data_IF_867996722914
#
_entry.id   IF_867996722914
#
_cell.length_a   1.000
_cell.length_b   1.000
_cell.length_c   1.000
_cell.angle_alpha   90.00
_cell.angle_beta   90.00
_cell.angle_gamma   90.00
#
_symmetry.space_group_name_H-M   'P 1'
#
loop_
_entity.id
_entity.type
_entity.pdbx_description
1 polymer ?
#
# COMPACT_ATOMS: atom_id res chain seq x y z
N UNK A 1 26.25 19.87 20.34
CA UNK A 1 24.94 20.64 20.06
C UNK A 1 24.14 19.71 18.82
N UNK A 2 24.99 20.42 17.95
CA UNK A 2 24.24 19.03 15.96
C UNK A 2 23.57 17.82 16.50
N UNK A 3 23.85 16.91 17.56
CA UNK A 3 23.52 15.61 17.56
C UNK A 3 22.39 15.78 18.09
N UNK A 4 22.37 16.31 19.44
CA UNK A 4 21.25 16.69 20.26
C UNK A 4 20.03 17.36 19.40
N UNK A 5 20.17 18.01 18.77
CA UNK A 5 18.88 18.61 17.48
C UNK A 5 18.93 17.51 16.35
N UNK A 6 19.83 17.14 15.83
CA UNK A 6 19.23 15.45 15.17
C UNK A 6 18.18 14.92 16.28
N UNK A 7 19.18 14.30 17.07
CA UNK A 7 18.23 13.31 17.77
C UNK A 7 16.95 13.98 18.05
N UNK A 8 16.43 15.50 18.57
CA UNK A 8 14.87 15.80 18.64
C UNK A 8 14.71 16.07 17.28
N UNK A 9 15.08 15.91 16.27
CA UNK A 9 14.22 15.94 14.79
C UNK A 9 13.65 14.18 14.62
N UNK A 10 14.34 13.34 14.89
CA UNK A 10 14.12 11.99 14.68
C UNK A 10 13.09 11.43 15.79
N UNK A 11 12.94 12.18 17.18
CA UNK A 11 12.01 11.85 17.76
C UNK A 11 10.72 12.25 17.37
N UNK A 12 10.62 13.61 17.20
CA UNK A 12 9.03 13.51 16.18
C UNK A 12 8.72 12.93 15.80
N UNK A 13 9.34 12.12 14.75
CA UNK A 13 8.94 11.29 13.92
C UNK A 13 8.30 9.63 15.01
N UNK A 14 9.28 9.48 15.53
CA UNK A 14 8.37 8.21 16.59
C UNK A 14 6.73 8.98 17.50
N UNK A 15 7.27 10.03 18.05
CA UNK A 15 6.04 10.91 18.52
C UNK A 15 4.76 10.53 17.25
N UNK A 16 4.86 10.69 15.88
CA UNK A 16 3.29 10.69 15.32
C UNK A 16 3.13 9.32 15.18
N UNK A 17 4.18 8.37 15.07
CA UNK A 17 3.67 7.09 15.32
C UNK A 17 3.03 6.50 16.26
N UNK A 18 3.58 7.61 17.62
CA UNK A 18 2.43 6.55 18.98
C UNK A 18 1.24 7.54 18.88
N UNK A 19 1.42 8.35 18.12
CA UNK A 19 -0.35 9.31 18.30
C UNK A 19 -0.85 8.46 17.23
N UNK A 20 -0.48 7.99 16.13
CA UNK A 20 -1.34 7.13 15.39
C UNK A 20 -1.66 6.11 15.16
N UNK A 21 -0.76 5.07 16.42
CA UNK A 21 -1.41 4.05 17.16
C UNK A 21 -2.37 4.77 18.13
N UNK A 22 -2.47 5.30 18.79
CA UNK A 22 -3.01 5.85 19.95
C UNK A 22 -4.38 6.69 19.69
N UNK A 23 -4.66 6.65 18.31
CA UNK A 23 -5.89 7.43 17.38
C UNK A 23 -6.47 6.64 16.53
N UNK A 24 -5.93 5.36 16.73
CA UNK A 24 -6.60 4.36 15.67
C UNK A 24 -6.12 4.44 14.21
N UNK A 25 -5.17 5.69 13.93
CA UNK A 25 -5.04 5.83 12.16
C UNK A 25 -4.12 5.29 11.42
N UNK A 26 -4.69 4.07 11.25
CA UNK A 26 -4.28 2.84 10.45
C UNK A 26 -3.33 3.60 9.04
N UNK A 27 -3.60 4.60 8.67
CA UNK A 27 -2.88 5.11 7.73
C UNK A 27 -3.25 4.19 6.45
N UNK A 28 -4.35 3.34 6.46
CA UNK A 28 -4.67 2.64 5.33
C UNK A 28 -5.84 2.18 6.05
N UNK A 29 -7.02 1.48 4.24
CA UNK A 29 -7.87 1.15 4.84
C UNK A 29 -8.08 0.00 3.24
N UNK A 30 -8.95 -0.89 3.69
CA UNK A 30 -9.47 -1.84 3.08
C UNK A 30 -11.08 -2.00 1.76
N UNK A 31 -10.76 -2.78 0.64
CA UNK A 31 -12.23 -2.53 0.24
C UNK A 31 -11.94 -4.53 0.04
N UNK A 32 -13.30 -5.06 0.61
CA UNK A 32 -13.37 -6.63 0.30
C UNK A 32 -11.89 -7.58 0.64
N UNK A 33 -11.43 -7.11 2.14
CA UNK A 33 -10.35 -7.72 2.44
C UNK A 33 -10.14 -9.43 2.27
N UNK A 34 -10.91 -10.10 2.34
CA UNK A 34 -11.15 -11.29 2.28
C UNK A 34 -10.54 -11.71 0.37
N UNK A 35 -10.36 -10.98 -0.13
CA UNK A 35 -10.27 -10.89 -1.93
C UNK A 35 -8.64 -11.55 -1.85
N UNK A 36 -8.33 -12.49 -2.99
CA UNK A 36 -7.51 -13.42 -2.64
C UNK A 36 -6.55 -12.33 -3.99
N UNK A 37 -6.98 -12.04 -4.55
CA UNK A 37 -6.62 -11.00 -5.98
C UNK A 37 -6.69 -9.38 -4.93
N UNK A 38 -5.64 -8.36 -4.57
CA UNK A 38 -5.43 -7.53 -4.14
C UNK A 38 -4.81 -6.48 -4.56
N UNK A 39 -5.73 -5.31 -5.31
CA UNK A 39 -4.73 -4.15 -6.02
C UNK A 39 -4.02 -3.35 -4.29
N UNK A 40 -3.55 -2.73 -4.68
CA UNK A 40 -2.54 -1.89 -4.10
C UNK A 40 -2.09 -0.62 -4.36
N UNK A 41 -2.67 0.36 -3.71
CA UNK A 41 -2.61 1.84 -4.63
C UNK A 41 -2.33 3.08 -3.44
N UNK A 42 -1.69 4.04 -3.52
CA UNK A 42 -1.48 5.70 -3.21
C UNK A 42 -2.60 6.53 -3.85
N UNK A 43 -3.57 7.35 -3.12
CA UNK A 43 -4.04 8.76 -3.84
C UNK A 43 -4.99 8.73 -4.45
N UNK A 44 -4.89 9.37 -5.37
CA UNK A 44 -6.47 9.79 -6.44
C UNK A 44 -6.83 8.37 -6.62
N UNK A 45 -6.29 6.99 -7.06
CA UNK A 45 -6.77 6.02 -8.34
C UNK A 45 -7.71 5.90 -7.06
N UNK A 46 -8.29 5.43 -5.42
CA UNK A 46 -8.94 4.83 -5.08
C UNK A 46 -10.21 5.24 -5.45
N UNK A 47 -10.55 6.23 -5.00
CA UNK A 47 -12.44 6.20 -6.32
C UNK A 47 -12.62 5.09 -7.30
N UNK A 48 -11.83 4.65 -7.53
CA UNK A 48 -11.88 3.35 -9.00
C UNK A 48 -12.11 2.30 -8.35
N UNK A 49 -10.91 1.61 -7.13
CA UNK A 49 -11.53 0.78 -6.42
C UNK A 49 -12.77 0.36 -5.88
N UNK A 50 -13.19 1.14 -5.72
CA UNK A 50 -15.04 0.86 -4.67
C UNK A 50 -15.54 0.71 -5.58
N UNK A 51 -15.60 1.22 -7.09
CA UNK A 51 -16.33 0.59 -7.91
C UNK A 51 -15.62 -0.85 -8.44
N UNK A 52 -14.47 -0.97 -8.91
CA UNK A 52 -13.88 -2.39 -9.22
C UNK A 52 -14.42 -3.23 -8.56
N UNK A 53 -13.80 -3.59 -6.85
CA UNK A 53 -14.15 -4.01 -6.30
C UNK A 53 -16.01 -4.67 -5.75
N UNK A 54 -16.73 -3.76 -6.44
CA UNK A 54 -18.49 -3.80 -6.71
C UNK A 54 -18.66 -4.71 -7.92
N UNK A 55 -18.29 -4.10 -8.88
CA UNK A 55 -18.50 -4.99 -10.16
C UNK A 55 -17.79 -5.92 -10.12
N UNK A 56 -16.40 -6.35 -9.69
CA UNK A 56 -15.79 -7.73 -9.47
C UNK A 56 -15.08 -7.78 -8.03
N UNK A 57 -16.25 -9.32 -7.52
CA UNK A 57 -16.31 -8.82 -5.96
C UNK A 57 -15.15 -10.02 -5.68
N UNK A 58 -14.16 -11.00 -6.57
CA UNK A 58 -13.55 -11.49 -6.84
C UNK A 58 -12.30 -10.61 -6.62
N UNK A 59 -11.70 -9.27 -6.71
CA UNK A 59 -10.65 -8.58 -6.22
C UNK A 59 -11.22 -7.40 -4.89
N UNK A 60 -9.97 -7.38 -4.06
CA UNK A 60 -10.43 -6.23 -3.22
C UNK A 60 -9.25 -5.29 -3.39
N UNK A 61 -8.84 -3.89 -2.90
CA UNK A 61 -7.92 -2.88 -2.50
C UNK A 61 -7.16 -2.46 -0.93
N UNK A 62 -6.41 -2.27 -1.38
CA UNK A 62 -5.37 -1.61 0.13
C UNK A 62 -4.81 -0.04 -0.92
N UNK A 63 -6.15 0.78 0.12
CA UNK A 63 -5.26 2.12 -0.49
C UNK A 63 -4.46 2.55 1.67
N UNK A 64 -3.72 3.25 0.80
CA UNK A 64 -2.60 3.63 0.88
C UNK A 64 -3.04 5.16 1.80
N UNK A 65 -3.08 5.73 2.72
CA UNK A 65 -3.86 7.58 3.38
C UNK A 65 -1.99 7.98 3.43
N UNK A 66 -1.03 7.26 3.97
CA UNK A 66 0.25 7.74 4.01
C UNK A 66 1.00 6.90 4.07
N UNK A 67 2.03 7.22 3.58
CA UNK A 67 3.41 6.98 3.14
C UNK A 67 4.64 7.06 3.97
N UNK A 68 4.60 7.85 4.90
CA UNK A 68 5.55 8.09 6.16
C UNK A 68 4.93 8.57 7.17
N UNK A 69 5.08 8.13 8.66
CA UNK A 69 5.84 6.98 8.79
C UNK A 69 5.04 6.04 8.40
N UNK A 70 5.99 4.92 8.12
CA UNK A 70 5.27 4.16 7.46
C UNK A 70 4.59 2.88 7.99
N UNK A 71 3.30 2.79 7.92
CA UNK A 71 1.99 1.91 8.90
C UNK A 71 2.44 0.74 9.47
N UNK A 72 3.04 0.60 10.47
CA UNK A 72 3.33 -0.44 10.57
C UNK A 72 2.33 -1.70 10.63
N UNK A 73 1.06 -1.78 10.81
CA UNK A 73 -0.06 -2.74 11.00
C UNK A 73 -0.16 -2.82 9.12
N UNK A 74 0.04 -2.36 7.79
CA UNK A 74 0.07 -2.02 6.86
C UNK A 74 1.30 -3.29 6.71
N UNK A 75 2.37 -3.69 7.72
CA UNK A 75 3.08 -4.64 7.09
C UNK A 75 2.89 -5.79 7.55
N UNK A 76 2.46 -5.75 9.09
CA UNK A 76 1.81 -6.77 9.37
C UNK A 76 0.76 -7.79 8.66
N UNK A 77 -0.28 -6.73 8.57
CA UNK A 77 -1.50 -7.21 7.04
C UNK A 77 -0.98 -7.70 6.13
N UNK A 78 0.18 -7.30 5.23
CA UNK A 78 0.68 -7.78 4.31
C UNK A 78 1.30 -9.21 4.58
N UNK A 79 2.04 -9.26 5.14
CA UNK A 79 2.84 -10.47 5.93
C UNK A 79 1.94 -11.63 5.73
N UNK A 80 1.19 -11.28 6.67
CA UNK A 80 -0.26 -12.37 6.94
C UNK A 80 -1.06 -12.66 5.69
N UNK A 81 -1.55 -11.49 5.12
CA UNK A 81 -1.97 -11.93 3.58
C UNK A 81 -1.16 -12.88 2.45
N UNK A 82 0.56 -12.75 2.94
CA UNK A 82 0.73 -13.43 2.03
C UNK A 82 1.04 -14.96 2.15
N UNK A 83 0.37 -15.97 2.92
CA UNK A 83 -0.37 -17.17 3.02
C UNK A 83 -1.35 -17.85 2.30
N UNK A 84 -1.95 -16.89 1.78
CA UNK A 84 -3.24 -17.10 1.07
C UNK A 84 -4.09 -15.58 0.25
N UNK A 85 -3.29 -14.85 -0.07
CA UNK A 85 -2.79 -14.21 -1.30
C UNK A 85 -2.63 -14.90 -2.51
N UNK A 86 -3.49 -15.02 -3.98
CA UNK A 86 -3.23 -15.33 -4.98
C UNK A 86 -2.13 -14.16 -5.29
N UNK A 87 -2.64 -13.35 -5.49
CA UNK A 87 -2.16 -12.05 -6.51
C UNK A 87 -1.73 -10.62 -5.50
N UNK A 88 -0.84 -9.91 -5.46
CA UNK A 88 -0.72 -8.58 -5.16
C UNK A 88 -0.32 -7.74 -6.12
N UNK A 89 -1.36 -6.58 -6.83
CA UNK A 89 -0.97 -6.24 -7.84
C UNK A 89 -0.79 -4.57 -7.59
N UNK A 90 0.10 -4.27 -7.92
CA UNK A 90 0.67 -2.26 -7.37
C UNK A 90 0.09 -1.84 -8.26
N UNK A 91 -0.52 -0.91 -8.17
CA UNK A 91 -1.51 0.06 -9.20
C UNK A 91 -0.50 1.76 -8.67
N UNK A 92 0.53 2.08 -9.80
CA UNK A 92 0.82 3.55 -9.85
C UNK A 92 0.96 3.67 -10.99
N UNK A 93 1.03 5.58 -10.73
CA UNK A 93 0.57 6.27 -11.77
C UNK A 93 1.87 7.13 -12.72
N UNK A 94 2.73 5.90 -12.42
CA UNK A 94 4.24 6.14 -12.59
C UNK A 94 4.85 5.86 -13.61
N UNK A 95 5.78 5.69 -14.12
CA UNK A 95 7.23 4.65 -15.10
C UNK A 95 7.63 4.11 -13.96
N UNK A 96 8.11 4.43 -13.14
CA UNK A 96 9.58 3.64 -12.32
C UNK A 96 8.89 3.06 -11.44
N UNK A 97 7.74 2.55 -10.91
CA UNK A 97 7.16 1.98 -9.59
C UNK A 97 7.26 2.17 -8.31
N UNK A 98 7.28 3.54 -8.11
CA UNK A 98 7.60 4.25 -7.03
C UNK A 98 7.02 3.05 -5.67
N UNK A 99 5.45 2.81 -5.72
CA UNK A 99 4.93 2.68 -4.29
C UNK A 99 5.55 0.87 -4.32
N UNK A 100 5.80 0.27 -5.50
CA UNK A 100 5.86 -0.88 -5.33
C UNK A 100 7.74 -1.22 -4.64
N UNK A 101 8.58 -0.04 -4.95
CA UNK A 101 9.51 -0.49 -4.61
C UNK A 101 9.83 0.25 -3.62
N UNK A 102 9.01 1.12 -3.21
CA UNK A 102 8.58 1.48 -1.74
C UNK A 102 8.19 0.40 -0.55
N UNK A 103 7.26 -0.09 -0.90
CA UNK A 103 6.68 -1.25 -0.27
C UNK A 103 7.37 -2.44 0.09
N UNK A 104 7.74 -3.19 -1.02
CA UNK A 104 8.72 -4.14 -0.91
C UNK A 104 9.91 -3.55 0.07
N UNK A 105 10.46 -2.71 -0.02
CA UNK A 105 11.40 -2.63 1.11
C UNK A 105 11.23 -2.39 2.32
N UNK A 106 9.65 -1.50 2.27
CA UNK A 106 9.54 -1.58 4.32
C UNK A 106 8.70 -2.89 4.50
N UNK A 107 8.20 -3.79 3.77
CA UNK A 107 7.78 -5.01 3.98
C UNK A 107 8.80 -5.99 4.20
N UNK A 108 9.64 -5.73 3.58
CA UNK A 108 10.51 -7.14 3.05
C UNK A 108 9.65 -7.97 2.20
N UNK A 109 9.13 -7.64 1.26
CA UNK A 109 7.85 -8.48 0.19
C UNK A 109 8.55 -9.92 0.28
N UNK A 110 9.82 -9.42 -0.51
CA UNK A 110 10.02 -10.81 -1.49
C UNK A 110 10.75 -11.94 -0.41
N UNK A 111 10.46 -11.75 1.00
CA UNK A 111 10.41 -12.59 2.03
C UNK A 111 9.56 -13.83 2.20
N UNK A 112 8.05 -12.87 1.78
CA UNK A 112 7.20 -13.81 2.20
C UNK A 112 5.79 -14.17 0.72
N UNK A 113 6.37 -13.45 -0.16
CA UNK A 113 5.75 -13.57 -1.22
C UNK A 113 6.60 -14.08 -2.10
N UNK A 114 5.92 -14.82 -3.43
CA UNK A 114 6.39 -15.83 -4.54
C UNK A 114 6.45 -14.18 -5.98
N UNK A 115 7.73 -14.88 -6.50
CA UNK A 115 7.64 -13.45 -7.63
C UNK A 115 6.51 -13.61 -8.24
N UNK A 116 5.68 -14.46 -8.56
CA UNK A 116 4.64 -14.91 -8.91
C UNK A 116 2.94 -14.32 -8.53
N UNK A 117 3.37 -13.98 -7.36
CA UNK A 117 2.12 -13.43 -6.35
C UNK A 117 2.07 -11.63 -6.80
N UNK A 118 3.52 -11.31 -7.11
CA UNK A 118 3.74 -9.98 -7.34
C UNK A 118 3.31 -9.48 -8.35
N UNK A 119 2.12 -8.55 -9.02
CA UNK A 119 2.54 -7.98 -10.42
C UNK A 119 2.29 -6.45 -10.11
N UNK A 120 2.80 -5.53 -11.47
CA UNK A 120 2.37 -3.87 -11.42
C UNK A 120 2.06 -3.77 -12.34
N UNK A 121 1.11 -2.62 -12.35
CA UNK A 121 0.40 -1.89 -13.18
C UNK A 121 0.64 -0.65 -13.61
N UNK A 122 1.57 -0.07 -14.55
CA UNK A 122 1.73 1.29 -14.57
C UNK A 122 0.91 1.98 -15.85
N UNK A 123 0.68 3.53 -15.19
CA UNK A 123 0.36 4.26 -16.09
C UNK A 123 1.25 5.75 -16.49
N UNK A 124 1.60 6.11 -17.48
CA UNK A 124 2.40 7.04 -16.95
C UNK A 124 1.71 8.20 -18.78
N UNK A 125 0.96 7.78 -19.17
CA UNK A 125 0.09 8.71 -20.31
C UNK A 125 -0.75 9.76 -19.67
N UNK A 126 -0.30 10.04 -18.60
CA UNK A 126 -1.49 11.01 -17.99
C UNK A 126 -2.84 11.38 -17.83
N UNK A 127 -3.35 10.07 -18.88
CA UNK A 127 -4.96 9.87 -18.29
C UNK A 127 -5.28 8.87 -16.72
N UNK A 128 -6.09 9.07 -16.35
CA UNK A 128 -6.37 8.64 -15.20
C UNK A 128 -6.59 7.09 -15.18
N UNK A 129 -6.73 6.26 -14.67
CA UNK A 129 -7.47 4.98 -14.81
C UNK A 129 -8.38 4.62 -14.97
N UNK A 130 -9.06 3.34 -15.80
CA UNK A 130 -10.19 3.17 -16.14
C UNK A 130 -10.27 1.95 -15.21
N UNK A 131 -11.33 1.12 -15.50
CA UNK A 131 -11.54 -0.10 -14.57
C UNK A 131 -11.06 -1.04 -15.36
N UNK A 132 -11.33 -0.56 -17.21
CA UNK A 132 -10.81 -1.84 -18.42
C UNK A 132 -9.32 -1.71 -18.34
N UNK A 133 -8.61 -0.92 -17.91
CA UNK A 133 -7.22 -1.05 -18.48
C UNK A 133 -6.68 -2.00 -16.80
N UNK A 134 -7.62 -2.65 -15.58
CA UNK A 134 -7.15 -3.83 -14.34
C UNK A 134 -7.40 -4.57 -14.28
N UNK A 135 -8.70 -5.14 -15.69
CA UNK A 135 -9.22 -6.60 -15.31
C UNK A 135 -8.97 -7.40 -16.50
#
# INVERSE_FOLDING_TARGET
MKQAMTEKRFRKLSEIENCNQRYTQKGYYTINPDAKKMFILYGHNAYLMERLCRDHPEYGAIIIERLSPFPVQLKEYLIERAKDLSELIFVDGNMSGQLEYYIRAECELTRYYRDEQLRNEHNYHLYPWFVEDLI
#
